data_IF_152660529196
#
_entry.id   IF_152660529196
#
_cell.length_a   1.000
_cell.length_b   1.000
_cell.length_c   1.000
_cell.angle_alpha   90.00
_cell.angle_beta   90.00
_cell.angle_gamma   90.00
#
_symmetry.space_group_name_H-M   'P 1'
#
loop_
_entity.id
_entity.type
_entity.pdbx_description
1 polymer ?
#
# COMPACT_ATOMS: atom_id res chain seq x y z
N UNK A 1 7.80 -7.87 -23.32
CA UNK A 1 8.21 -7.08 -22.62
C UNK A 1 7.33 -5.31 -22.39
N UNK A 2 6.89 -5.44 -21.77
CA UNK A 2 6.01 -4.59 -21.86
C UNK A 2 6.87 -2.70 -21.97
N UNK A 3 7.39 -2.13 -23.15
CA UNK A 3 7.89 -1.13 -23.60
C UNK A 3 7.77 0.17 -22.45
N UNK A 4 8.63 1.03 -22.14
CA UNK A 4 8.26 2.31 -21.31
C UNK A 4 6.43 2.92 -21.69
N UNK A 5 6.11 2.71 -19.93
CA UNK A 5 4.72 3.47 -19.88
C UNK A 5 5.52 5.22 -20.39
N UNK A 6 4.64 5.44 -21.70
CA UNK A 6 4.82 7.05 -22.22
C UNK A 6 4.31 7.69 -20.80
N UNK A 7 4.89 7.98 -19.77
CA UNK A 7 4.45 9.33 -18.78
C UNK A 7 5.27 10.34 -19.55
N UNK A 8 4.58 10.35 -20.54
CA UNK A 8 5.39 11.71 -21.36
C UNK A 8 4.33 12.49 -21.19
N UNK A 9 3.74 13.14 -20.31
CA UNK A 9 2.54 14.57 -20.36
C UNK A 9 2.67 15.29 -19.56
N UNK A 10 2.57 16.22 -20.54
CA UNK A 10 2.05 17.70 -20.32
C UNK A 10 0.66 17.84 -19.56
N UNK A 11 -0.35 17.16 -19.90
CA UNK A 11 -1.67 17.17 -19.35
C UNK A 11 -1.72 17.67 -17.42
N UNK A 12 -2.19 18.64 -17.17
CA UNK A 12 -2.45 18.80 -15.84
C UNK A 12 -3.19 17.55 -15.16
N UNK A 13 -4.34 16.71 -15.13
CA UNK A 13 -4.93 16.06 -14.82
C UNK A 13 -3.91 14.83 -14.42
N UNK A 14 -2.93 14.50 -15.39
CA UNK A 14 -2.17 13.39 -15.18
C UNK A 14 -1.05 13.70 -14.23
N UNK A 15 -0.68 14.93 -13.98
CA UNK A 15 0.36 15.71 -13.32
C UNK A 15 -0.32 15.48 -11.91
N UNK A 16 -1.79 15.96 -11.68
CA UNK A 16 -2.30 16.20 -10.19
C UNK A 16 -2.55 14.55 -9.80
N UNK A 17 -2.92 13.37 -10.36
CA UNK A 17 -2.88 11.91 -9.93
C UNK A 17 -1.72 11.69 -9.74
N UNK A 18 -0.61 11.69 -10.43
CA UNK A 18 0.89 10.95 -10.14
C UNK A 18 1.55 11.48 -9.11
N UNK A 19 1.04 12.91 -8.56
CA UNK A 19 1.44 13.48 -7.21
C UNK A 19 0.31 13.11 -6.02
N UNK A 20 -0.87 12.73 -6.48
CA UNK A 20 -1.29 12.31 -5.40
C UNK A 20 -1.25 10.19 -5.11
N UNK A 21 -0.73 9.88 -6.40
CA UNK A 21 -0.84 8.56 -6.14
C UNK A 21 0.94 7.97 -5.68
N UNK A 22 0.69 6.88 -4.44
CA UNK A 22 2.18 6.79 -4.19
C UNK A 22 3.10 5.77 -5.60
N UNK A 23 4.28 6.13 -4.89
CA UNK A 23 5.29 5.58 -5.26
C UNK A 23 4.97 3.94 -5.03
N UNK A 24 5.62 3.13 -6.17
CA UNK A 24 5.88 1.58 -6.71
C UNK A 24 4.66 1.06 -6.94
N UNK A 25 3.82 1.35 -7.48
CA UNK A 25 2.53 1.06 -7.45
C UNK A 25 2.38 1.03 -9.35
N UNK A 26 2.66 2.42 -10.01
CA UNK A 26 2.40 1.88 -11.34
C UNK A 26 4.21 1.55 -12.19
N UNK A 27 5.04 1.48 -11.14
CA UNK A 27 6.50 1.53 -11.06
C UNK A 27 7.03 0.96 -10.63
N UNK A 28 7.73 -0.53 -10.23
CA UNK A 28 8.41 -0.80 -8.95
C UNK A 28 9.55 0.34 -8.76
N UNK A 29 9.90 0.46 -7.38
CA UNK A 29 10.60 1.50 -6.96
C UNK A 29 12.32 1.26 -7.04
N UNK A 30 12.54 0.29 -7.58
CA UNK A 30 14.42 0.25 -8.67
C UNK A 30 14.81 0.31 -7.44
N UNK A 31 15.07 -0.35 -6.59
CA UNK A 31 16.06 0.34 -5.38
C UNK A 31 17.07 -0.99 -4.69
N UNK A 32 18.06 -0.98 -4.04
CA UNK A 32 19.00 -2.02 -3.86
C UNK A 32 17.82 -3.41 -2.25
N UNK A 33 17.60 -2.50 -1.43
CA UNK A 33 17.35 -2.52 -0.02
C UNK A 33 15.57 -1.99 0.07
N UNK A 34 15.27 -3.02 0.88
CA UNK A 34 13.79 -2.56 0.85
C UNK A 34 13.84 -3.08 2.69
N UNK A 35 13.24 -2.82 3.45
CA UNK A 35 12.71 -3.25 4.84
C UNK A 35 11.27 -3.12 4.70
N UNK A 36 10.46 -3.86 5.58
CA UNK A 36 8.58 -4.04 5.62
C UNK A 36 9.24 -4.22 6.77
N UNK A 37 8.41 -2.41 7.75
CA UNK A 37 8.14 -1.80 9.12
C UNK A 37 6.61 -2.72 9.08
N UNK A 38 5.71 -3.45 10.01
CA UNK A 38 4.58 -3.55 9.96
C UNK A 38 4.35 -3.66 11.53
N UNK A 39 3.24 -3.04 11.89
CA UNK A 39 2.75 -1.76 12.78
C UNK A 39 1.87 -2.29 13.55
N UNK A 40 1.48 -2.18 14.76
CA UNK A 40 0.16 -2.30 15.32
C UNK A 40 0.20 -1.57 15.97
N UNK A 41 -1.22 -0.36 16.00
CA UNK A 41 -1.54 0.73 16.73
C UNK A 41 -1.92 0.48 18.08
N UNK A 42 -1.22 1.11 19.17
CA UNK A 42 -1.58 0.89 20.27
C UNK A 42 -1.34 2.14 21.54
N UNK A 43 -2.13 3.36 20.18
CA UNK A 43 -2.45 4.82 21.20
C UNK A 43 -3.66 4.73 20.79
N UNK A 44 -4.38 6.39 21.30
CA UNK A 44 -6.02 7.23 20.98
C UNK A 44 -5.33 7.09 19.60
N UNK A 45 -6.75 6.97 18.78
CA UNK A 45 -7.01 7.07 17.68
C UNK A 45 -6.51 8.56 16.83
N UNK A 46 -7.11 9.41 18.24
CA UNK A 46 -6.40 10.71 17.45
C UNK A 46 -4.66 10.82 17.19
N UNK A 47 -4.04 10.37 18.03
CA UNK A 47 -2.50 10.65 18.00
C UNK A 47 -2.19 9.73 16.93
N UNK A 48 -2.77 8.39 16.68
CA UNK A 48 -2.67 7.43 15.36
C UNK A 48 -2.86 8.25 14.46
N UNK A 49 -3.58 9.04 13.65
CA UNK A 49 -4.05 9.80 12.64
C UNK A 49 -3.07 10.82 12.70
N UNK A 50 -2.75 11.83 13.47
CA UNK A 50 -1.94 13.12 13.68
C UNK A 50 -0.38 12.32 12.90
N UNK A 51 0.20 11.30 13.64
CA UNK A 51 1.21 10.69 12.73
C UNK A 51 1.13 9.78 12.17
N UNK A 52 -0.11 9.44 11.26
CA UNK A 52 0.27 9.12 10.01
C UNK A 52 -0.22 10.52 8.93
N UNK A 53 -0.56 11.40 9.62
CA UNK A 53 -0.95 12.55 8.44
C UNK A 53 0.73 13.65 8.25
N UNK A 54 1.30 13.44 9.39
CA UNK A 54 3.13 13.89 9.72
C UNK A 54 3.60 12.92 8.73
N UNK A 55 3.54 11.63 8.72
CA UNK A 55 4.17 10.46 8.03
C UNK A 55 4.06 10.62 6.33
N UNK A 56 2.92 10.56 6.07
CA UNK A 56 2.34 11.00 5.18
C UNK A 56 2.60 12.39 4.16
N UNK A 57 2.26 13.50 5.27
CA UNK A 57 3.43 14.43 4.38
C UNK A 57 4.43 14.80 4.45
N UNK A 58 5.54 14.04 5.08
CA UNK A 58 7.14 14.23 5.05
C UNK A 58 7.58 13.43 4.07
N UNK A 59 7.07 12.02 4.27
CA UNK A 59 7.90 10.80 3.97
C UNK A 59 7.08 9.93 2.87
N UNK A 60 6.05 9.58 2.54
CA UNK A 60 5.35 8.95 1.80
C UNK A 60 5.85 9.48 0.37
N UNK A 61 6.56 8.82 -0.58
CA UNK A 61 6.44 9.12 -1.37
C UNK A 61 5.58 9.27 -2.79
N UNK A 62 5.51 10.07 -3.69
CA UNK A 62 4.38 10.11 -5.10
C UNK A 62 5.17 9.08 -6.08
N UNK A 63 4.07 8.77 -7.05
CA UNK A 63 4.67 8.28 -7.71
C UNK A 63 5.36 9.78 -9.05
N UNK A 64 4.83 10.42 -9.00
CA UNK A 64 5.71 11.87 -9.46
C UNK A 64 7.07 11.83 -9.10
N UNK A 65 7.19 11.94 -7.66
CA UNK A 65 8.62 12.13 -7.28
C UNK A 65 9.58 11.16 -7.55
N UNK A 66 8.76 10.06 -7.65
CA UNK A 66 9.87 8.43 -8.20
C UNK A 66 10.50 8.60 -9.49
N UNK A 67 9.54 9.55 -10.35
CA UNK A 67 9.98 9.30 -11.80
C UNK A 67 10.83 10.80 -12.49
N UNK A 68 10.50 11.85 -11.13
CA UNK A 68 11.31 12.90 -11.41
C UNK A 68 10.40 14.21 -12.18
N UNK A 69 9.44 14.02 -12.18
CA UNK A 69 8.49 14.89 -12.89
C UNK A 69 8.44 16.39 -12.17
N UNK A 70 8.91 16.40 -11.18
CA UNK A 70 8.73 17.45 -10.37
C UNK A 70 10.20 18.03 -9.17
N UNK A 71 11.21 17.16 -10.28
CA UNK A 71 12.63 17.20 -9.94
C UNK A 71 13.36 18.68 -10.88
N UNK A 72 13.53 19.28 -10.44
CA UNK A 72 14.60 20.77 -11.11
C UNK A 72 15.49 19.99 -11.91
N UNK A 73 15.81 18.43 -12.36
CA UNK A 73 16.98 18.13 -12.75
C UNK A 73 16.58 17.18 -13.98
N UNK A 74 15.24 17.00 -14.03
CA UNK A 74 14.69 16.42 -15.00
C UNK A 74 14.95 15.21 -15.53
N UNK A 75 15.63 14.62 -14.82
CA UNK A 75 15.29 12.76 -14.45
C UNK A 75 14.88 12.03 -13.47
N UNK A 76 14.58 10.96 -13.92
CA UNK A 76 14.51 9.73 -12.73
C UNK A 76 15.32 9.88 -11.57
N UNK A 77 14.29 9.92 -10.19
CA UNK A 77 15.03 10.47 -9.23
C UNK A 77 16.06 9.08 -8.86
N UNK A 78 17.52 9.22 -9.11
CA UNK A 78 18.71 8.34 -9.01
C UNK A 78 19.55 9.01 -7.37
N UNK A 79 18.87 10.28 -7.17
CA UNK A 79 19.15 11.19 -5.87
C UNK A 79 19.46 10.28 -4.65
N UNK A 80 19.54 9.02 -4.55
CA UNK A 80 19.65 8.17 -3.55
C UNK A 80 19.06 8.67 -2.14
N UNK A 81 17.44 9.52 -2.84
CA UNK A 81 16.77 9.54 -1.87
C UNK A 81 15.82 8.07 -0.81
N UNK A 82 15.39 8.38 -0.13
CA UNK A 82 15.13 7.21 0.68
C UNK A 82 13.62 7.16 0.22
N UNK A 83 12.86 6.39 -0.56
CA UNK A 83 11.34 5.92 -1.29
C UNK A 83 11.05 4.64 0.13
N UNK A 84 9.65 5.59 0.46
CA UNK A 84 8.79 5.32 1.41
C UNK A 84 7.34 5.19 0.84
N UNK A 85 6.87 3.94 1.15
CA UNK A 85 5.18 3.85 1.01
C UNK A 85 4.66 3.30 1.89
N UNK A 86 3.47 3.69 2.36
CA UNK A 86 2.59 3.74 3.91
C UNK A 86 1.26 2.77 3.25
N UNK A 87 1.04 2.13 3.70
CA UNK A 87 -0.23 0.87 3.30
C UNK A 87 -0.89 0.24 4.76
N UNK A 88 -2.14 0.40 4.52
CA UNK A 88 -3.25 -0.05 5.48
C UNK A 88 -3.64 -1.54 5.71
N UNK A 89 -3.97 -2.14 6.64
CA UNK A 89 -4.79 -3.28 6.06
C UNK A 89 -6.29 -2.64 6.78
N UNK A 90 -7.15 -3.80 6.51
CA UNK A 90 -8.28 -3.43 7.06
C UNK A 90 -8.84 -3.44 8.46
N UNK A 91 -8.06 -4.34 9.12
CA UNK A 91 -7.79 -3.97 10.51
C UNK A 91 -7.49 -2.61 11.27
N UNK A 92 -5.98 -1.93 10.48
CA UNK A 92 -5.77 -0.35 10.60
C UNK A 92 -6.65 0.29 10.65
N UNK A 93 -7.92 0.33 9.78
CA UNK A 93 -9.11 1.15 9.23
C UNK A 93 -10.04 1.10 10.31
N UNK A 94 -10.81 -0.10 10.51
CA UNK A 94 -11.17 -0.70 11.79
C UNK A 94 -10.71 0.52 13.08
N UNK A 95 -8.93 0.21 13.18
CA UNK A 95 -8.63 0.78 14.63
C UNK A 95 -8.83 2.35 14.68
N UNK A 96 -8.99 3.08 13.19
CA UNK A 96 -9.12 4.31 12.85
C UNK A 96 -10.85 4.75 13.03
N UNK A 97 -11.19 3.87 13.12
CA UNK A 97 -13.29 4.23 13.09
C UNK A 97 -13.67 4.40 12.02
N UNK A 98 -13.15 3.84 10.81
CA UNK A 98 -13.77 4.13 9.55
C UNK A 98 -14.51 3.07 9.49
N UNK A 99 -14.41 1.41 10.07
CA UNK A 99 -15.26 0.50 9.42
C UNK A 99 -16.33 0.00 10.07
N UNK A 100 -16.50 0.62 11.10
CA UNK A 100 -17.62 0.33 12.47
C UNK A 100 -19.13 0.53 11.63
N UNK A 101 -19.49 2.07 11.03
CA UNK A 101 -20.51 2.26 10.68
C UNK A 101 -20.98 3.29 9.28
N UNK A 102 -19.97 3.00 8.69
CA UNK A 102 -20.14 3.31 7.21
C UNK A 102 -19.82 2.52 5.91
N UNK A 103 -19.83 1.09 6.16
CA UNK A 103 -19.65 -0.08 5.25
C UNK A 103 -20.60 0.24 3.74
N UNK A 104 -21.81 0.86 3.61
CA UNK A 104 -22.28 1.09 2.55
C UNK A 104 -21.92 2.04 1.24
N UNK A 105 -20.93 3.05 1.89
CA UNK A 105 -20.03 3.91 0.73
C UNK A 105 -18.78 3.64 0.61
N UNK A 106 -18.77 3.45 -0.98
CA UNK A 106 -17.08 3.31 -1.21
C UNK A 106 -16.28 4.06 -0.28
N UNK A 107 -14.94 3.41 -0.87
CA UNK A 107 -14.12 2.40 -1.55
C UNK A 107 -14.19 1.00 -1.47
N UNK A 108 -14.70 0.50 -0.56
CA UNK A 108 -14.22 -1.15 0.04
C UNK A 108 -15.14 -2.24 -0.12
N UNK A 109 -15.33 -2.66 -1.59
CA UNK A 109 -15.81 -3.52 -1.84
C UNK A 109 -15.61 -5.16 -1.93
N UNK A 110 -14.20 -4.88 -1.81
CA UNK A 110 -13.06 -6.38 -1.72
C UNK A 110 -13.05 -7.14 -0.29
N UNK A 111 -13.94 -8.32 -0.58
CA UNK A 111 -14.27 -9.11 0.89
C UNK A 111 -12.70 -9.66 1.45
N UNK A 112 -12.27 -10.08 0.32
CA UNK A 112 -11.09 -10.44 0.67
C UNK A 112 -9.61 -9.80 1.53
N UNK A 113 -9.92 -8.09 0.81
CA UNK A 113 -9.34 -7.15 2.23
C UNK A 113 -9.51 -7.05 3.52
N UNK A 114 -11.14 -6.84 3.13
CA UNK A 114 -12.06 -6.75 4.48
C UNK A 114 -11.71 -7.81 5.64
N UNK A 115 -11.71 -9.15 4.97
CA UNK A 115 -11.72 -10.58 6.15
C UNK A 115 -10.31 -10.27 6.07
N UNK A 116 -9.27 -10.12 5.58
CA UNK A 116 -7.48 -10.49 5.71
C UNK A 116 -7.20 -11.58 5.08
N UNK A 117 -6.05 -11.58 4.82
CA UNK A 117 -5.61 -13.08 4.46
C UNK A 117 -5.42 -13.94 5.59
N UNK A 118 -5.26 -13.95 6.79
CA UNK A 118 -5.44 -14.96 8.00
C UNK A 118 -6.97 -15.78 7.82
N UNK A 119 -7.97 -15.28 6.98
CA UNK A 119 -9.13 -15.75 6.97
C UNK A 119 -9.69 -16.38 5.59
N UNK A 120 -8.27 -16.51 4.60
CA UNK A 120 -8.24 -16.91 2.87
C UNK A 120 -8.00 -18.28 3.51
N UNK A 121 -9.00 -19.15 3.47
CA UNK A 121 -8.50 -20.79 3.39
C UNK A 121 -9.44 -21.13 2.09
N UNK A 122 -10.63 -20.68 2.08
CA UNK A 122 -11.07 -21.04 0.98
C UNK A 122 -11.61 -19.36 0.38
N UNK A 123 -11.24 -19.62 -1.28
CA UNK A 123 -11.04 -18.25 -1.91
C UNK A 123 -11.91 -18.88 -2.94
N UNK A 124 -13.13 -17.97 -2.98
CA UNK A 124 -14.39 -17.95 -4.10
C UNK A 124 -14.24 -16.96 -5.03
N UNK A 125 -13.96 -17.67 -6.18
CA UNK A 125 -13.99 -16.40 -7.53
C UNK A 125 -14.89 -16.75 -8.32
N UNK A 126 -15.98 -16.07 -8.96
CA UNK A 126 -16.81 -15.67 -10.03
C UNK A 126 -16.43 -15.27 -11.18
N UNK A 127 -16.36 -16.15 -12.15
CA UNK A 127 -16.07 -16.00 -13.60
C UNK A 127 -17.68 -16.39 -14.26
N UNK A 128 -18.29 -15.50 -14.89
CA UNK A 128 -19.62 -15.44 -15.54
C UNK A 128 -20.46 -15.70 -13.66
N UNK A 129 -21.37 -16.48 -14.45
CA UNK A 129 -21.83 -17.79 -13.50
C UNK A 129 -22.35 -18.95 -13.18
N UNK A 130 -20.67 -19.14 -12.84
CA UNK A 130 -20.06 -19.91 -12.31
C UNK A 130 -19.02 -19.83 -11.40
N UNK A 131 -19.30 -20.54 -9.79
CA UNK A 131 -18.22 -20.08 -8.90
C UNK A 131 -17.43 -21.36 -8.71
N UNK A 132 -16.25 -21.03 -8.63
CA UNK A 132 -14.86 -21.33 -8.29
C UNK A 132 -14.34 -21.56 -6.79
N UNK A 133 -14.18 -22.45 -6.31
CA UNK A 133 -13.01 -22.35 -4.97
C UNK A 133 -11.95 -22.76 -5.55
N UNK A 134 -10.93 -21.75 -5.00
CA UNK A 134 -9.73 -21.95 -5.19
C UNK A 134 -9.15 -22.36 -3.66
N UNK A 135 -8.52 -23.38 -3.48
CA UNK A 135 -7.98 -24.03 -2.12
C UNK A 135 -6.95 -23.40 -1.84
N UNK A 136 -6.73 -22.23 -1.04
CA UNK A 136 -5.67 -21.50 -0.75
C UNK A 136 -4.86 -22.35 -0.20
N UNK A 137 -3.63 -23.13 -0.71
CA UNK A 137 -3.25 -24.34 -0.10
C UNK A 137 -2.39 -23.80 1.10
N UNK A 138 -1.75 -22.05 1.68
CA UNK A 138 -1.53 -21.61 2.35
C UNK A 138 -1.64 -22.74 3.92
N UNK A 139 -0.74 -22.70 4.62
CA UNK A 139 -0.54 -23.32 5.60
C UNK A 139 -1.85 -22.33 6.73
N UNK A 140 -2.29 -22.82 7.41
CA UNK A 140 -3.18 -22.17 8.55
C UNK A 140 -2.44 -20.89 9.69
N UNK A 141 -3.33 -19.88 9.79
CA UNK A 141 -2.25 -18.98 10.64
C UNK A 141 -1.46 -19.16 11.69
N UNK A 142 -1.84 -19.81 12.38
CA UNK A 142 -1.22 -20.29 13.58
C UNK A 142 -0.16 -21.33 12.94
N UNK A 143 0.75 -21.56 12.00
CA UNK A 143 1.28 -22.21 11.58
C UNK A 143 2.82 -21.13 10.97
N UNK A 144 1.85 -19.65 10.83
CA UNK A 144 2.73 -18.72 9.88
C UNK A 144 3.89 -18.15 10.97
N UNK A 145 4.64 -17.61 10.93
CA UNK A 145 6.04 -17.35 11.50
C UNK A 145 5.28 -16.30 12.56
N UNK A 146 5.91 -16.53 13.70
CA UNK A 146 4.88 -15.58 15.13
C UNK A 146 4.49 -14.34 14.93
N UNK A 147 5.39 -13.41 14.14
CA UNK A 147 5.17 -12.09 14.03
C UNK A 147 3.39 -11.69 13.19
N UNK A 148 3.43 -12.74 12.40
CA UNK A 148 2.38 -12.53 11.25
C UNK A 148 0.85 -13.14 11.69
N UNK A 149 0.95 -13.83 12.77
CA UNK A 149 -0.17 -13.91 13.41
C UNK A 149 -0.81 -13.10 14.34
N UNK A 150 -0.28 -11.89 14.57
CA UNK A 150 -0.77 -10.85 15.29
C UNK A 150 -1.57 -9.61 14.44
N UNK A 151 -2.26 -8.56 14.83
CA UNK A 151 -2.55 -7.91 14.32
C UNK A 151 -2.19 -7.20 13.48
N UNK A 152 -1.85 -6.96 12.69
CA UNK A 152 -0.87 -5.75 11.30
C UNK A 152 -1.70 -4.81 11.14
N UNK A 153 -2.05 -3.25 11.43
CA UNK A 153 -2.78 -2.35 11.38
C UNK A 153 -1.99 -1.79 9.82
N UNK A 154 -0.90 -1.48 9.69
CA UNK A 154 -0.03 -0.56 8.67
C UNK A 154 1.11 -1.59 8.45
N UNK A 155 1.62 -1.20 7.27
CA UNK A 155 3.23 -1.64 6.68
C UNK A 155 3.93 -0.21 6.56
N UNK A 156 4.99 -0.26 6.88
CA UNK A 156 5.89 0.63 5.69
C UNK A 156 6.65 0.02 5.02
N UNK A 157 7.21 0.60 3.66
CA UNK A 157 8.30 0.19 2.71
C UNK A 157 8.91 1.20 2.87
N UNK A 158 10.45 0.85 3.59
CA UNK A 158 11.34 1.72 3.02
C UNK A 158 12.26 1.14 2.12
N UNK A 159 12.72 2.00 1.18
CA UNK A 159 14.13 1.90 0.19
C UNK A 159 14.98 2.31 -0.18
N UNK A 160 16.07 1.75 -0.27
CA UNK A 160 16.72 3.00 -0.98
C UNK A 160 18.26 2.07 -1.76
N UNK A 161 19.40 2.50 -2.19
CA UNK A 161 20.15 1.97 -2.96
C UNK A 161 20.84 1.65 -1.92
N UNK A 162 21.72 1.85 -0.84
CA UNK A 162 22.18 1.72 0.40
C UNK A 162 21.26 1.98 1.72
N UNK A 163 20.88 1.29 3.03
CA UNK A 163 20.26 1.89 4.24
C UNK A 163 21.25 2.35 5.49
#
# INVERSE_FOLDING_TARGET
MLTSLDIQTTNEIKLKILDNLQANILKFHQRREAYHLFVRFTKEIDRIKTWIQGYAQERVTSAARQVGINSKNGGVNNTGELLSCFFLSADGYRALGYLNNQLSEQPFQDSSFLNGMKARQNCYFKQQDQWWTIDNKDPLSKDWQNFYQGKIHTMLLLSDFQL
#
